data_IF_620524991053
#
_entry.id   IF_620524991053
#
_cell.length_a   1.000
_cell.length_b   1.000
_cell.length_c   1.000
_cell.angle_alpha   90.00
_cell.angle_beta   90.00
_cell.angle_gamma   90.00
#
_symmetry.space_group_name_H-M   'P 1'
#
loop_
_entity.id
_entity.type
_entity.pdbx_description
1 polymer ?
#
# COMPACT_ATOMS: atom_id res chain seq x y z
N UNK A 1 -2.09 -13.54 -8.61
CA UNK A 1 -3.61 -12.80 -8.75
C UNK A 1 -5.08 -13.62 -7.97
N UNK A 2 -5.29 -12.95 -6.94
CA UNK A 2 -6.41 -13.59 -6.10
C UNK A 2 -7.89 -12.61 -6.36
N UNK A 3 -9.26 -13.21 -6.21
CA UNK A 3 -9.94 -12.37 -6.05
C UNK A 3 -10.10 -11.62 -4.78
N UNK A 4 -10.62 -10.64 -4.91
CA UNK A 4 -10.49 -9.95 -3.36
C UNK A 4 -11.14 -10.26 -2.36
N UNK A 5 -12.41 -11.23 -3.04
CA UNK A 5 -13.51 -11.70 -2.22
C UNK A 5 -13.14 -13.04 -1.13
N UNK A 6 -11.70 -13.59 -1.70
CA UNK A 6 -10.75 -14.60 -1.56
C UNK A 6 -9.92 -14.37 -0.20
N UNK A 7 -9.72 -13.27 0.08
CA UNK A 7 -8.94 -12.42 1.27
C UNK A 7 -9.44 -12.52 2.22
N UNK A 8 -8.94 -12.18 3.30
CA UNK A 8 -9.12 -12.32 5.01
C UNK A 8 -9.49 -11.18 5.21
N UNK A 9 -10.11 -10.54 6.33
CA UNK A 9 -10.25 -9.76 7.07
C UNK A 9 -8.49 -9.27 7.40
N UNK A 10 -8.03 -7.93 7.18
CA UNK A 10 -6.45 -7.84 7.73
C UNK A 10 -5.61 -8.27 6.70
N UNK A 11 -5.78 -9.11 6.30
CA UNK A 11 -4.87 -9.32 4.48
C UNK A 11 -4.80 -8.00 3.63
N UNK A 12 -3.45 -7.85 3.33
CA UNK A 12 -2.90 -7.00 2.49
C UNK A 12 -3.10 -7.33 0.55
N UNK A 13 -3.83 -6.34 0.25
CA UNK A 13 -3.44 -6.34 -1.29
C UNK A 13 -3.10 -4.98 -2.30
N UNK A 14 -2.44 -5.03 -3.40
CA UNK A 14 -2.35 -4.17 -4.40
C UNK A 14 -3.22 -3.93 -5.34
N UNK A 15 -3.95 -2.59 -5.33
CA UNK A 15 -4.61 -2.49 -6.66
C UNK A 15 -4.96 -0.98 -7.08
N UNK A 16 -4.59 -0.46 -8.15
CA UNK A 16 -3.90 0.98 -8.42
C UNK A 16 -2.78 1.35 -7.88
N UNK A 17 -1.94 0.81 -8.10
CA UNK A 17 -0.52 1.20 -7.80
C UNK A 17 -0.21 1.32 -6.18
N UNK A 18 -1.44 1.25 -5.23
CA UNK A 18 -1.22 1.28 -3.46
C UNK A 18 -1.62 0.21 -2.64
N UNK A 19 -1.20 -0.19 -1.94
CA UNK A 19 -1.15 -1.26 -1.27
C UNK A 19 -2.73 -0.91 0.04
N UNK A 20 -3.45 -1.67 -0.07
CA UNK A 20 -4.85 -1.27 0.16
C UNK A 20 -5.15 -3.08 1.13
N UNK A 21 -5.58 -2.79 2.60
CA UNK A 21 -5.98 -3.69 4.07
C UNK A 21 -7.48 -4.44 3.80
N UNK A 22 -7.73 -5.26 3.35
CA UNK A 22 -9.04 -6.00 3.73
C UNK A 22 -9.27 -5.85 5.27
N UNK A 23 -10.97 -4.91 5.07
CA UNK A 23 -11.50 -4.93 6.41
C UNK A 23 -13.06 -6.36 6.52
N UNK A 24 -13.99 -6.10 5.65
CA UNK A 24 -15.08 -6.58 6.01
C UNK A 24 -15.66 -6.75 4.07
N UNK A 25 -16.29 -8.24 3.94
CA UNK A 25 -17.18 -7.84 2.73
C UNK A 25 -18.86 -7.62 3.13
N UNK A 26 -19.34 -6.58 2.52
CA UNK A 26 -20.51 -5.56 2.71
C UNK A 26 -21.13 -6.12 1.41
N UNK A 27 -22.17 -7.22 1.88
CA UNK A 27 -22.96 -7.16 0.29
C UNK A 27 -22.56 -7.44 -0.86
N UNK A 28 -22.03 -6.89 -1.86
CA UNK A 28 -21.91 -6.81 -3.42
C UNK A 28 -20.03 -6.30 -3.00
N UNK A 29 -19.76 -6.03 -2.18
CA UNK A 29 -18.78 -5.26 -2.08
C UNK A 29 -17.86 -5.49 -0.93
N UNK A 30 -16.42 -4.84 -0.89
CA UNK A 30 -15.46 -5.37 0.19
C UNK A 30 -15.02 -3.70 0.40
N UNK A 31 -15.09 -3.65 1.65
CA UNK A 31 -14.24 -2.72 3.15
C UNK A 31 -13.02 -2.18 2.96
N UNK A 32 -12.15 -1.57 2.16
CA UNK A 32 -10.79 -1.60 2.41
C UNK A 32 -10.01 -0.07 3.01
N UNK A 33 -9.10 -0.18 3.58
CA UNK A 33 -8.26 1.05 3.98
C UNK A 33 -7.23 1.14 3.18
N UNK A 34 -6.56 1.97 3.05
CA UNK A 34 -5.01 2.23 2.57
C UNK A 34 -4.59 2.16 3.18
N UNK A 35 -3.52 1.15 3.20
CA UNK A 35 -2.25 0.42 4.14
C UNK A 35 -0.90 1.32 4.96
N UNK A 36 -0.88 2.60 4.63
CA UNK A 36 -0.10 3.73 4.90
C UNK A 36 -0.77 4.64 4.22
N UNK A 37 -0.38 5.72 4.41
CA UNK A 37 -0.57 7.29 4.10
C UNK A 37 -0.31 7.57 2.89
N UNK A 38 -1.00 7.98 1.91
CA UNK A 38 -0.40 7.95 0.44
C UNK A 38 -0.26 9.78 0.20
N UNK A 39 -0.79 10.57 1.09
CA UNK A 39 0.19 12.29 0.95
C UNK A 39 -0.36 12.70 2.38
N UNK A 40 0.20 13.71 2.18
CA UNK A 40 0.06 14.67 3.71
C UNK A 40 -0.73 16.26 3.16
N UNK A 41 -2.21 16.35 3.22
CA UNK A 41 -2.87 17.44 3.09
C UNK A 41 -3.34 18.08 4.24
N UNK A 42 -4.29 19.18 4.16
CA UNK A 42 -5.09 19.39 4.81
C UNK A 42 -6.72 18.86 4.74
N UNK A 43 -7.28 19.07 5.79
CA UNK A 43 -8.70 18.29 5.46
C UNK A 43 -9.79 19.09 4.71
N UNK A 44 -9.27 20.16 5.33
CA UNK A 44 -10.02 21.41 4.30
C UNK A 44 -9.13 22.80 4.37
N UNK A 45 -8.61 23.16 3.42
CA UNK A 45 -8.14 24.71 3.34
C UNK A 45 -8.60 25.71 3.48
N UNK A 46 -10.39 26.09 4.03
CA UNK A 46 -11.11 27.01 4.54
C UNK A 46 -11.40 26.72 6.02
N UNK A 47 -10.47 25.86 6.66
CA UNK A 47 -10.36 25.34 7.69
C UNK A 47 -11.63 24.88 8.38
N UNK A 48 -12.66 24.11 7.34
CA UNK A 48 -14.16 23.37 7.68
C UNK A 48 -14.09 22.15 8.14
N UNK A 49 -14.56 21.71 8.93
CA UNK A 49 -14.57 20.80 9.28
C UNK A 49 -15.43 19.52 8.45
N UNK A 50 -16.61 20.61 7.95
CA UNK A 50 -17.89 19.56 6.83
C UNK A 50 -17.17 18.85 5.81
N UNK A 51 -16.96 17.54 6.09
CA UNK A 51 -16.40 16.65 5.19
C UNK A 51 -17.37 17.12 3.33
N UNK A 52 -18.66 17.06 3.56
CA UNK A 52 -19.32 17.48 2.08
C UNK A 52 -18.41 18.73 1.48
N UNK A 53 -17.95 19.78 2.26
CA UNK A 53 -17.39 20.84 1.55
C UNK A 53 -15.66 20.71 1.42
N UNK A 54 -15.08 19.64 2.09
CA UNK A 54 -13.37 19.49 2.37
C UNK A 54 -13.07 19.70 0.58
N UNK A 55 -11.68 20.27 0.54
CA UNK A 55 -10.80 20.47 -0.20
C UNK A 55 -10.48 18.92 -0.52
N UNK A 56 -10.06 18.14 0.59
CA UNK A 56 -9.79 16.93 0.69
C UNK A 56 -10.80 15.56 0.28
N UNK A 57 -11.96 16.03 0.37
CA UNK A 57 -13.38 15.01 -0.05
C UNK A 57 -12.81 15.67 -2.01
N UNK A 58 -13.04 16.70 -2.67
CA UNK A 58 -13.02 16.64 -3.81
C UNK A 58 -11.36 15.96 -4.35
N UNK A 59 -9.66 16.00 -3.81
CA UNK A 59 -8.66 15.77 -4.03
C UNK A 59 -9.26 14.34 -4.16
N UNK A 60 -9.51 13.47 -3.18
CA UNK A 60 -10.10 12.23 -3.09
C UNK A 60 -10.83 11.37 -4.13
N UNK A 61 -12.00 12.21 -4.45
CA UNK A 61 -12.70 11.44 -5.71
C UNK A 61 -12.65 12.03 -6.83
N UNK A 62 -11.48 13.41 -6.85
CA UNK A 62 -11.02 13.49 -8.28
C UNK A 62 -9.71 13.05 -8.60
N UNK A 63 -8.95 14.21 -8.55
CA UNK A 63 -7.49 13.59 -9.11
C UNK A 63 -7.01 12.32 -8.47
N UNK A 64 -7.28 11.66 -7.11
CA UNK A 64 -6.59 10.68 -6.60
C UNK A 64 -7.33 9.59 -7.12
N UNK A 65 -8.72 9.34 -7.05
CA UNK A 65 -9.03 8.41 -8.09
C UNK A 65 -8.94 8.44 -9.39
N UNK A 66 -8.82 9.59 -10.68
CA UNK A 66 -7.72 9.50 -11.33
C UNK A 66 -6.73 8.84 -11.47
N UNK A 67 -5.77 9.17 -10.92
CA UNK A 67 -4.48 8.67 -9.96
C UNK A 67 -4.52 6.83 -10.78
N UNK A 68 -5.24 6.43 -9.16
CA UNK A 68 -5.42 5.18 -9.20
C UNK A 68 -5.87 4.28 -10.61
N UNK A 69 -6.53 5.35 -11.27
CA UNK A 69 -7.05 4.55 -12.67
C UNK A 69 -5.93 4.62 -13.90
N UNK A 70 -5.43 5.11 -13.86
CA UNK A 70 -4.05 5.57 -14.54
C UNK A 70 -3.00 4.17 -13.96
N UNK A 71 -2.93 3.69 -12.88
CA UNK A 71 -2.14 2.75 -12.65
C UNK A 71 -3.23 1.28 -12.54
N UNK A 72 -4.20 1.05 -13.64
CA UNK A 72 -4.84 0.32 -13.85
C UNK A 72 -5.71 -0.12 -13.20
N UNK A 73 -6.65 0.48 -11.74
CA UNK A 73 -7.68 0.22 -11.12
C UNK A 73 -9.16 0.19 -12.21
N UNK A 74 -9.84 -0.09 -12.31
CA UNK A 74 -11.31 -0.17 -12.81
C UNK A 74 -12.28 0.72 -11.94
N UNK A 75 -12.25 2.15 -12.62
CA UNK A 75 -12.91 2.97 -12.45
C UNK A 75 -14.61 2.55 -11.32
N UNK A 76 -15.11 1.42 -12.51
CA UNK A 76 -16.28 0.90 -12.13
C UNK A 76 -16.05 0.35 -10.57
N UNK A 77 -14.78 -0.38 -10.51
CA UNK A 77 -14.91 -1.72 -9.29
C UNK A 77 -14.94 -0.45 -8.06
N UNK A 78 -14.71 0.51 -7.79
CA UNK A 78 -15.04 1.91 -7.29
C UNK A 78 -16.47 2.19 -6.33
N UNK A 79 -17.13 0.92 -5.40
CA UNK A 79 -18.87 1.42 -5.33
C UNK A 79 -19.05 2.46 -4.45
N UNK A 80 -20.30 2.95 -4.68
CA UNK A 80 -20.69 3.93 -3.31
C UNK A 80 -20.17 3.54 -2.28
N UNK A 81 -19.97 4.30 -1.58
CA UNK A 81 -19.60 4.33 -0.11
C UNK A 81 -20.82 5.34 0.63
N UNK A 82 -21.63 5.08 1.29
CA UNK A 82 -22.15 6.26 2.17
C UNK A 82 -21.38 6.40 3.96
N UNK A 83 -21.27 7.71 4.01
CA UNK A 83 -20.33 7.97 5.45
C UNK A 83 -21.41 8.66 6.49
N UNK A 84 -21.43 7.84 7.05
CA UNK A 84 -22.49 8.45 8.37
C UNK A 84 -21.33 10.05 9.22
N UNK A 85 -21.65 10.83 9.16
CA UNK A 85 -21.29 12.27 9.52
C UNK A 85 -21.32 12.69 10.51
N UNK A 86 -22.11 12.22 11.59
CA UNK A 86 -22.55 12.24 13.09
C UNK A 86 -21.04 12.71 13.81
N UNK A 87 -21.02 13.97 14.32
CA UNK A 87 -20.15 14.27 15.13
C UNK A 87 -19.85 13.63 16.45
N UNK A 88 -18.48 13.73 17.00
CA UNK A 88 -18.03 12.86 18.14
C UNK A 88 -19.09 13.54 19.12
N UNK A 89 -19.37 14.46 19.46
CA UNK A 89 -20.69 14.80 20.44
C UNK A 89 -21.70 14.34 20.42
N UNK A 90 -21.94 13.64 19.27
CA UNK A 90 -23.69 13.07 18.66
C UNK A 90 -24.49 14.32 17.74
N UNK A 91 -23.99 15.56 17.37
CA UNK A 91 -24.64 16.17 16.56
C UNK A 91 -24.62 15.66 15.35
N UNK A 92 -25.86 15.73 14.68
CA UNK A 92 -26.48 15.47 13.27
C UNK A 92 -26.11 15.90 11.94
N UNK A 93 -26.20 17.32 12.28
CA UNK A 93 -26.69 18.41 11.01
C UNK A 93 -26.05 18.09 10.21
N UNK A 94 -24.51 17.29 9.64
CA UNK A 94 -24.16 16.84 8.49
C UNK A 94 -24.43 15.76 7.71
N UNK A 95 -25.44 14.82 8.59
CA UNK A 95 -26.14 13.85 7.91
C UNK A 95 -24.93 12.68 7.21
N UNK A 96 -25.15 12.68 6.20
CA UNK A 96 -24.16 11.44 5.18
C UNK A 96 -23.63 12.52 3.83
N UNK A 97 -22.55 11.21 3.38
CA UNK A 97 -21.81 11.64 1.83
C UNK A 97 -21.93 10.54 1.57
N UNK A 98 -22.24 10.37 0.40
CA UNK A 98 -21.29 9.21 -0.51
C UNK A 98 -20.58 9.14 -1.45
N UNK A 99 -19.77 8.82 -1.39
CA UNK A 99 -18.34 9.25 -2.14
C UNK A 99 -17.93 7.69 -2.35
N UNK A 100 -16.70 8.15 -3.92
CA UNK A 100 -16.31 6.58 -3.77
C UNK A 100 -14.76 6.49 -3.21
N UNK A 101 -14.31 7.31 -2.52
CA UNK A 101 -13.09 7.34 -1.50
C UNK A 101 -13.71 8.42 -0.96
N UNK A 102 -13.66 7.80 0.47
CA UNK A 102 -13.89 8.80 2.17
C UNK A 102 -12.40 8.21 2.66
N UNK A 103 -12.80 8.68 4.29
CA UNK A 103 -11.99 8.60 5.13
C UNK A 103 -12.38 7.47 6.19
N UNK A 104 -11.75 6.58 7.18
CA UNK A 104 -12.89 6.38 7.78
C UNK A 104 -13.39 7.07 9.39
N UNK A 105 -14.64 6.72 9.96
CA UNK A 105 -14.86 7.32 10.94
C UNK A 105 -14.47 6.59 12.16
N UNK A 106 -14.16 7.69 13.31
CA UNK A 106 -13.92 6.98 14.46
C UNK A 106 -14.40 5.67 14.55
N UNK A 107 -15.81 5.18 14.27
CA UNK A 107 -16.33 3.99 14.41
C UNK A 107 -15.68 3.55 13.76
N UNK A 108 -15.55 3.22 12.81
CA UNK A 108 -14.45 2.62 12.11
C UNK A 108 -13.72 2.11 12.26
N UNK A 109 -12.57 3.31 12.85
CA UNK A 109 -11.27 3.11 13.46
C UNK A 109 -11.44 2.00 14.87
N UNK A 110 -12.55 2.44 15.34
CA UNK A 110 -12.60 1.67 16.63
C UNK A 110 -13.26 -0.08 16.37
N UNK A 111 -14.08 0.08 14.94
CA UNK A 111 -14.17 -1.31 14.84
C UNK A 111 -13.37 -2.32 13.55
N UNK A 112 -11.98 -1.86 13.09
CA UNK A 112 -11.33 -2.19 12.77
C UNK A 112 -10.15 -2.28 13.59
N UNK A 113 -9.86 -2.18 14.80
CA UNK A 113 -8.91 -1.85 15.10
C UNK A 113 -7.77 -3.03 15.19
N UNK A 114 -8.00 -3.72 15.46
CA UNK A 114 -7.10 -5.46 15.68
C UNK A 114 -6.86 -5.59 14.09
N UNK A 115 -7.54 -5.05 13.30
CA UNK A 115 -6.65 -5.62 11.80
C UNK A 115 -6.18 -4.24 11.10
N UNK A 116 -6.35 -3.14 11.85
CA UNK A 116 -5.72 -1.85 10.72
C UNK A 116 -4.30 -1.78 11.19
N UNK A 117 -3.32 -1.63 10.27
CA UNK A 117 -1.42 -1.83 10.79
C UNK A 117 -1.68 -0.27 11.32
N UNK A 118 -0.84 0.05 12.23
CA UNK A 118 -0.10 1.09 12.73
C UNK A 118 1.00 1.52 11.73
N UNK A 119 0.65 2.74 11.89
CA UNK A 119 1.67 3.64 10.98
C UNK A 119 1.96 4.63 11.81
N UNK A 120 3.37 5.41 11.81
CA UNK A 120 4.28 5.98 12.05
C UNK A 120 3.64 8.13 12.50
N UNK A 121 2.39 8.20 11.45
CA UNK A 121 2.20 9.39 11.10
C UNK A 121 0.54 9.60 12.22
N UNK A 122 0.90 10.29 11.69
CA UNK A 122 -1.20 11.26 12.18
C UNK A 122 -1.71 11.55 11.19
N UNK A 123 -2.84 10.22 11.46
CA UNK A 123 -3.67 10.48 10.09
C UNK A 123 -5.04 11.09 10.27
N UNK A 124 -5.75 11.88 9.30
CA UNK A 124 -6.90 12.44 9.14
C UNK A 124 -8.21 11.02 9.48
N UNK A 125 -9.22 11.44 10.56
CA UNK A 125 -10.22 10.71 10.07
C UNK A 125 -11.72 11.50 9.70
N UNK A 126 -12.97 11.07 9.35
CA UNK A 126 -13.86 11.48 8.80
C UNK A 126 -14.55 11.79 9.58
N UNK A 127 -14.50 12.38 10.74
CA UNK A 127 -15.48 12.46 12.01
C UNK A 127 -14.93 13.85 12.50
N UNK A 128 -15.86 14.80 12.81
CA UNK A 128 -15.91 16.24 12.72
C UNK A 128 -16.06 15.96 14.42
N UNK A 129 -15.66 16.96 15.06
CA UNK A 129 -15.60 17.09 16.13
C UNK A 129 -17.05 17.47 17.25
N UNK A 130 -17.71 18.55 16.13
CA UNK A 130 -18.78 19.01 16.73
C UNK A 130 -19.34 19.94 15.60
N UNK A 131 -21.10 19.73 15.40
CA UNK A 131 -21.58 20.60 14.42
C UNK A 131 -21.42 21.89 14.70
N UNK A 132 -21.23 22.17 15.83
CA UNK A 132 -21.61 23.99 16.01
C UNK A 132 -20.67 24.55 15.67
N UNK A 133 -21.37 25.83 14.69
CA UNK A 133 -20.19 26.99 13.73
C UNK A 133 -19.68 27.52 14.73
N UNK A 134 -19.63 27.42 16.07
CA UNK A 134 -18.23 28.76 16.83
C UNK A 134 -17.33 27.32 16.80
N UNK A 135 -17.26 25.72 16.45
CA UNK A 135 -15.87 25.12 16.69
C UNK A 135 -16.31 24.20 15.55
N UNK A 136 -16.64 24.70 14.22
CA UNK A 136 -16.92 23.54 12.74
C UNK A 136 -15.66 24.00 11.90
N UNK A 137 -14.32 24.09 12.60
CA UNK A 137 -13.10 23.86 12.04
C UNK A 137 -11.91 22.42 12.50
N UNK A 138 -12.64 22.03 13.61
CA UNK A 138 -11.95 20.69 14.07
C UNK A 138 -12.47 19.36 13.82
N UNK A 139 -11.28 18.77 13.29
CA UNK A 139 -12.00 16.99 12.63
C UNK A 139 -10.33 16.42 13.75
N UNK A 140 -11.60 14.89 13.76
CA UNK A 140 -11.12 14.36 14.36
C UNK A 140 -9.56 13.60 13.88
N UNK A 141 -8.38 13.20 14.26
CA UNK A 141 -7.40 12.41 13.68
C UNK A 141 -6.58 11.32 14.31
N UNK A 142 -6.07 10.49 14.25
CA UNK A 142 -5.69 9.46 15.01
C UNK A 142 -3.97 9.72 14.98
N UNK A 143 -3.52 9.35 16.05
CA UNK A 143 -2.20 8.93 16.13
C UNK A 143 -1.62 7.98 15.81
N UNK A 144 0.09 7.61 15.53
CA UNK A 144 0.79 6.42 15.12
C UNK A 144 0.15 5.65 16.77
N UNK A 145 -0.06 5.77 17.40
CA UNK A 145 -0.21 4.98 18.74
C UNK A 145 -1.82 4.38 18.42
N UNK A 146 -2.50 5.24 17.74
CA UNK A 146 -3.73 4.65 17.74
C UNK A 146 -4.77 5.21 18.40
N UNK A 147 -3.78 6.26 19.23
CA UNK A 147 -5.31 6.94 19.96
C UNK A 147 -5.79 7.58 19.57
N UNK A 148 -7.10 8.46 19.81
CA UNK A 148 -7.55 9.85 18.44
C UNK A 148 -7.69 10.76 19.44
N UNK A 149 -7.63 12.00 18.64
CA UNK A 149 -7.34 13.12 19.30
C UNK A 149 -7.85 14.15 18.22
N UNK A 150 -8.22 15.91 18.18
CA UNK A 150 -8.87 16.76 16.94
C UNK A 150 -7.59 17.54 16.94
N UNK A 151 -7.70 18.13 15.68
CA UNK A 151 -6.56 19.34 14.88
C UNK A 151 -7.93 20.20 14.07
N UNK A 152 -6.89 20.71 14.10
CA UNK A 152 -7.89 22.22 12.60
C UNK A 152 -7.69 21.70 11.64
N UNK A 153 -8.58 21.64 10.69
CA UNK A 153 -9.07 20.88 9.53
C UNK A 153 -8.27 21.55 8.57
N UNK A 154 -7.18 22.86 8.86
CA UNK A 154 -6.29 23.29 7.53
C UNK A 154 -5.10 23.24 8.11
N UNK A 155 -4.53 21.93 8.53
CA UNK A 155 -3.51 21.72 9.29
C UNK A 155 -3.21 20.35 8.11
N UNK A 156 -2.04 20.88 6.82
CA UNK A 156 -1.49 20.28 5.92
C UNK A 156 -0.87 19.01 6.23
N UNK A 157 0.16 19.19 7.67
CA UNK A 157 0.68 17.83 8.20
C UNK A 157 0.41 16.12 8.47
N UNK A 158 -0.95 16.61 8.13
CA UNK A 158 -1.62 15.19 8.84
C UNK A 158 -1.99 14.52 7.31
N UNK A 159 -1.18 13.00 7.37
CA UNK A 159 -0.91 11.90 6.61
C UNK A 159 -3.08 11.63 6.17
N UNK A 160 -3.62 11.23 4.91
CA UNK A 160 -4.43 10.77 4.17
C UNK A 160 -4.04 8.94 4.20
N UNK A 161 -5.46 8.38 4.73
CA UNK A 161 -5.57 7.12 4.84
C UNK A 161 -6.79 7.12 4.05
N UNK A 162 -7.16 6.39 3.06
CA UNK A 162 -8.25 6.77 2.10
C UNK A 162 -9.06 4.91 2.22
N UNK A 163 -10.09 5.31 2.72
CA UNK A 163 -11.27 4.30 2.91
C UNK A 163 -12.34 4.07 1.08
N UNK A 164 -12.10 2.81 0.43
CA UNK A 164 -12.84 2.31 -0.27
C UNK A 164 -13.45 1.23 -0.58
N UNK A 165 -14.85 1.30 -0.77
CA UNK A 165 -15.69 0.08 -1.56
C UNK A 165 -15.34 -0.17 -2.21
N UNK A 166 -15.01 -1.48 -2.83
CA UNK A 166 -14.37 -1.97 -3.52
C UNK A 166 -15.71 -3.30 -4.16
N UNK A 167 -15.59 -3.54 -5.87
CA UNK A 167 -16.42 -4.99 -5.72
C UNK A 167 -15.30 -5.85 -5.28
N UNK A 168 -16.06 -7.15 -4.67
CA UNK A 168 -15.87 -8.17 -4.19
C UNK A 168 -14.79 -9.17 -5.06
N UNK A 169 -15.61 -9.13 -6.37
CA UNK A 169 -14.72 -9.90 -7.70
C UNK A 169 -14.15 -9.56 -8.22
N UNK A 170 -13.22 -8.05 -8.04
CA UNK A 170 -11.87 -7.94 -8.62
C UNK A 170 -10.60 -8.81 -8.48
N UNK A 171 -9.98 -8.91 -9.16
CA UNK A 171 -8.70 -9.54 -9.45
C UNK A 171 -7.59 -8.65 -8.60
N UNK A 172 -6.88 -8.96 -7.40
CA UNK A 172 -5.83 -8.06 -7.22
C UNK A 172 -4.81 -8.78 -6.86
N UNK A 173 -3.47 -7.96 -6.78
CA UNK A 173 -1.97 -8.52 -6.09
C UNK A 173 -1.89 -8.71 -5.30
N UNK A 174 -1.07 -9.73 -4.79
CA UNK A 174 -0.97 -9.62 -3.29
C UNK A 174 0.70 -9.51 -3.04
N UNK A 175 1.36 -8.20 -1.69
CA UNK A 175 2.54 -8.01 -1.93
C UNK A 175 3.43 -9.18 -1.60
N UNK A 176 4.62 -9.27 -2.60
CA UNK A 176 5.46 -10.33 -2.59
C UNK A 176 5.19 -11.37 -3.03
N UNK A 177 4.07 -11.79 -4.19
CA UNK A 177 3.54 -12.93 -4.99
C UNK A 177 4.30 -12.47 -5.98
N UNK A 178 3.88 -11.23 -6.55
CA UNK A 178 4.87 -10.70 -7.88
C UNK A 178 6.73 -10.44 -7.92
N UNK A 179 7.09 -10.46 -6.68
CA UNK A 179 8.15 -10.08 -5.99
C UNK A 179 9.07 -11.71 -6.44
N UNK A 180 8.34 -12.83 -5.57
CA UNK A 180 8.84 -14.24 -5.94
C UNK A 180 8.85 -14.67 -6.97
N UNK A 181 7.56 -14.19 -8.45
CA UNK A 181 7.55 -14.66 -9.20
C UNK A 181 8.32 -13.92 -10.59
N UNK A 182 8.83 -12.71 -10.14
CA UNK A 182 9.49 -12.09 -11.17
C UNK A 182 11.05 -12.39 -10.96
N UNK A 183 11.33 -12.85 -9.27
CA UNK A 183 12.58 -13.15 -8.97
C UNK A 183 12.92 -14.61 -9.50
N UNK A 184 11.75 -15.73 -9.49
CA UNK A 184 11.61 -16.83 -10.28
C UNK A 184 11.75 -17.01 -11.31
N UNK A 185 11.14 -15.88 -12.54
CA UNK A 185 11.95 -15.77 -13.75
C UNK A 185 13.02 -15.16 -14.17
N UNK A 186 13.42 -14.30 -13.65
CA UNK A 186 14.87 -13.22 -13.61
C UNK A 186 15.88 -14.97 -13.50
N UNK A 187 15.44 -15.52 -12.26
CA UNK A 187 16.27 -17.11 -12.17
C UNK A 187 16.37 -17.69 -13.44
N UNK A 188 15.17 -18.08 -13.75
CA UNK A 188 15.51 -18.79 -15.42
C UNK A 188 15.90 -17.84 -16.87
N UNK A 189 15.72 -16.90 -16.39
CA UNK A 189 16.37 -16.06 -17.92
C UNK A 189 18.00 -16.29 -17.11
N UNK A 190 18.73 -15.67 -16.23
CA UNK A 190 20.05 -15.93 -15.85
C UNK A 190 20.57 -16.81 -15.94
N UNK A 191 19.85 -18.11 -15.95
CA UNK A 191 20.35 -19.44 -16.24
C UNK A 191 20.22 -20.00 -17.02
N UNK A 192 19.30 -19.29 -18.55
CA UNK A 192 19.81 -19.56 -20.02
C UNK A 192 20.24 -18.80 -20.35
N UNK A 193 20.84 -17.65 -20.25
CA UNK A 193 21.86 -16.70 -20.40
C UNK A 193 23.09 -17.71 -20.13
N UNK A 194 23.40 -18.16 -19.21
CA UNK A 194 24.63 -18.46 -18.50
C UNK A 194 24.97 -19.86 -19.60
N UNK A 195 24.02 -20.76 -19.49
CA UNK A 195 24.27 -21.85 -20.70
C UNK A 195 24.39 -21.41 -22.28
N UNK A 196 23.69 -20.34 -22.63
CA UNK A 196 24.21 -20.05 -23.88
C UNK A 196 25.72 -19.27 -23.78
N UNK A 197 25.88 -18.41 -22.49
CA UNK A 197 27.58 -18.57 -22.81
C UNK A 197 28.05 -19.72 -22.96
N UNK A 198 28.18 -20.55 -21.87
CA UNK A 198 28.87 -21.93 -21.73
C UNK A 198 29.12 -22.72 -22.86
N UNK A 199 27.38 -22.71 -23.63
CA UNK A 199 27.78 -23.47 -25.21
C UNK A 199 28.71 -22.58 -26.09
N UNK A 200 28.54 -20.90 -26.21
CA UNK A 200 29.20 -20.07 -27.14
C UNK A 200 30.71 -20.46 -26.61
N UNK A 201 30.91 -20.40 -25.41
CA UNK A 201 32.54 -20.57 -25.16
C UNK A 201 33.25 -22.32 -25.36
N UNK A 202 31.97 -23.77 -25.15
CA UNK A 202 32.51 -24.86 -25.95
C UNK A 202 32.51 -24.71 -27.11
N UNK A 203 31.91 -23.67 -28.14
CA UNK A 203 32.20 -24.08 -29.22
C UNK A 203 33.70 -23.54 -29.98
N UNK A 204 34.53 -23.37 -29.20
CA UNK A 204 35.96 -22.70 -29.93
C UNK A 204 37.05 -23.82 -29.38
N UNK A 205 35.95 -25.15 -28.51
CA UNK A 205 36.64 -26.41 -28.52
C UNK A 205 36.41 -27.84 -29.38
N UNK A 206 36.99 -28.43 -29.41
CA UNK A 206 36.57 -29.74 -30.07
C UNK A 206 35.93 -30.52 -29.33
N UNK A 207 34.87 -31.52 -29.70
CA UNK A 207 34.20 -32.12 -28.69
C UNK A 207 34.49 -33.14 -27.91
N UNK A 208 35.73 -33.60 -28.07
CA UNK A 208 36.35 -34.76 -27.20
C UNK A 208 37.01 -33.55 -26.14
N UNK A 209 37.23 -32.44 -26.27
CA UNK A 209 37.44 -31.58 -24.91
C UNK A 209 36.63 -31.02 -23.87
N UNK A 210 35.24 -31.04 -24.77
CA UNK A 210 34.54 -30.00 -23.85
C UNK A 210 34.05 -30.68 -22.61
N UNK A 211 34.36 -31.61 -22.00
CA UNK A 211 34.45 -32.07 -20.39
C UNK A 211 35.66 -31.43 -19.83
N UNK A 212 36.64 -31.30 -20.09
CA UNK A 212 37.51 -30.75 -19.61
C UNK A 212 37.41 -29.10 -19.32
N UNK A 213 37.55 -28.54 -20.17
CA UNK A 213 36.84 -27.26 -20.46
C UNK A 213 35.69 -26.64 -19.56
N UNK A 214 34.86 -27.48 -19.82
CA UNK A 214 33.74 -27.24 -18.99
C UNK A 214 34.02 -27.48 -17.08
N UNK A 215 34.36 -28.32 -17.07
CA UNK A 215 35.11 -28.60 -15.29
C UNK A 215 36.08 -27.54 -15.15
N UNK A 216 36.56 -27.15 -15.75
CA UNK A 216 37.61 -25.96 -16.08
C UNK A 216 36.94 -24.54 -15.64
N UNK A 217 36.07 -24.27 -16.62
CA UNK A 217 34.59 -23.16 -16.00
C UNK A 217 34.23 -23.30 -15.00
N UNK A 218 33.60 -24.41 -14.67
CA UNK A 218 32.67 -24.57 -13.18
C UNK A 218 33.15 -24.44 -12.30
N UNK A 219 34.81 -25.00 -11.94
CA UNK A 219 35.96 -24.26 -11.16
C UNK A 219 36.40 -23.28 -11.11
N UNK A 220 36.32 -22.54 -11.58
CA UNK A 220 36.56 -20.78 -12.18
C UNK A 220 35.55 -20.04 -11.52
N UNK A 221 34.08 -20.45 -11.94
CA UNK A 221 32.94 -19.81 -10.95
C UNK A 221 33.09 -20.02 -9.69
N UNK A 222 33.21 -21.34 -9.01
CA UNK A 222 33.19 -21.71 -7.82
C UNK A 222 34.24 -20.64 -7.21
N UNK A 223 35.31 -20.53 -7.53
CA UNK A 223 36.45 -19.91 -7.32
C UNK A 223 35.97 -18.77 -6.63
N UNK A 224 35.35 -17.66 -7.67
CA UNK A 224 35.03 -16.31 -7.87
C UNK A 224 33.59 -16.57 -7.09
N UNK A 225 32.67 -17.05 -6.84
CA UNK A 225 32.06 -16.98 -6.20
C UNK A 225 32.48 -16.71 -4.45
N UNK A 226 33.39 -18.26 -3.89
CA UNK A 226 33.85 -17.82 -2.53
C UNK A 226 34.91 -17.08 -2.35
N UNK A 227 35.26 -15.97 -3.47
CA UNK A 227 36.16 -14.67 -3.18
C UNK A 227 34.94 -13.56 -2.47
N UNK A 228 34.10 -13.25 -4.13
CA UNK A 228 32.90 -12.59 -3.40
C UNK A 228 32.24 -12.67 -2.36
N UNK A 229 31.76 -13.72 -1.35
CA UNK A 229 31.31 -14.21 -0.48
C UNK A 229 32.45 -13.83 0.88
N UNK A 230 33.67 -13.84 0.69
CA UNK A 230 34.96 -13.48 1.79
C UNK A 230 34.98 -12.09 1.76
N UNK A 231 34.55 -11.45 0.52
CA UNK A 231 35.03 -10.05 0.46
C UNK A 231 33.10 -9.74 1.36
N UNK A 232 32.63 -9.94 0.93
CA UNK A 232 31.22 -9.58 1.74
C UNK A 232 31.28 -9.78 2.94
N UNK A 233 31.72 -10.86 3.65
CA UNK A 233 31.66 -10.82 4.97
C UNK A 233 32.90 -10.24 5.71
N UNK A 234 33.98 -9.56 5.04
CA UNK A 234 34.99 -8.72 5.33
C UNK A 234 34.53 -7.15 5.70
N UNK A 235 33.32 -6.70 4.65
CA UNK A 235 32.75 -5.63 4.59
C UNK A 235 31.49 -5.68 5.53
N UNK A 236 30.86 -6.39 6.21
CA UNK A 236 29.88 -6.46 7.47
C UNK A 236 30.33 -6.68 8.47
N UNK A 237 31.37 -7.49 9.23
CA UNK A 237 32.37 -7.41 9.82
C UNK A 237 32.75 -5.89 10.49
N UNK A 238 33.11 -5.25 9.29
CA UNK A 238 34.08 -3.97 9.25
C UNK A 238 32.70 -3.07 9.94
N UNK A 239 31.53 -2.92 9.14
CA UNK A 239 30.53 -2.44 9.82
C UNK A 239 30.14 -2.42 11.37
N UNK A 240 30.10 -3.70 11.21
CA UNK A 240 29.70 -4.38 12.97
C UNK A 240 30.67 -3.55 13.85
N UNK A 241 32.02 -3.20 13.55
CA UNK A 241 32.70 -2.55 14.55
C UNK A 241 32.73 -1.59 14.62
N UNK A 242 32.19 -0.75 13.28
CA UNK A 242 32.25 0.98 13.71
C UNK A 242 31.00 1.61 13.99
N UNK A 243 30.32 0.76 14.36
CA UNK A 243 28.72 0.68 15.31
C UNK A 243 28.68 0.98 16.39
#
# INVERSE_FOLDING_TARGET
>A
MKKLAELKPGDRFLYGGIEWVKFEDIGAGTLCLAAEPVFHRAFDEENCNDWRKSSLRRELNGAFLDALVAEGADRAAFLDWESDLTADDGMTDYGTAVDKIALRSDVLCRKYREITPPVDEWCWNLTPWTCDPEYSYYVRFVYSSGAMNWSNACYGSRGVRPLCYLKSEISVSIPGENDEAEQAARREEMKLEAVDAIMSALNDYPPYLWGDALGAAVAALFRSKQDAEEIAQEEADKKAVEG
#
